data_IF_285097614522
#
_entry.id   IF_285097614522
#
_cell.length_a   1.000
_cell.length_b   1.000
_cell.length_c   1.000
_cell.angle_alpha   90.00
_cell.angle_beta   90.00
_cell.angle_gamma   90.00
#
_symmetry.space_group_name_H-M   'P 1'
#
loop_
_entity.id
_entity.type
_entity.pdbx_description
1 polymer ?
#
# COMPACT_ATOMS: atom_id res chain seq x y z
N UNK A 1 16.68 17.33 4.86
CA UNK A 1 16.63 16.10 3.99
C UNK A 1 16.30 15.16 5.27
N UNK A 2 14.91 15.06 5.41
CA UNK A 2 14.20 14.09 6.28
C UNK A 2 14.47 12.70 5.20
N UNK A 3 15.16 12.14 5.34
CA UNK A 3 14.76 10.58 5.05
C UNK A 3 13.92 10.20 6.22
N UNK A 4 12.38 9.87 5.57
CA UNK A 4 11.66 9.25 6.45
C UNK A 4 12.07 7.64 6.83
N UNK A 5 13.00 7.59 7.73
CA UNK A 5 13.41 6.59 8.64
C UNK A 5 12.12 4.83 8.48
N UNK A 6 12.17 4.65 7.86
CA UNK A 6 11.52 3.40 7.65
C UNK A 6 10.28 3.66 6.85
N UNK A 7 10.35 3.05 5.54
CA UNK A 7 9.22 3.12 4.69
C UNK A 7 8.08 2.42 5.28
N UNK A 8 6.84 2.07 4.43
CA UNK A 8 5.80 1.81 5.21
C UNK A 8 6.48 0.14 4.62
N UNK A 9 6.21 -0.76 5.41
CA UNK A 9 6.74 -2.19 5.03
C UNK A 9 5.40 -2.97 5.02
N UNK A 10 4.26 -3.10 6.00
CA UNK A 10 2.92 -3.83 6.30
C UNK A 10 2.35 -2.95 6.27
N UNK A 11 0.75 -3.59 5.97
CA UNK A 11 -0.60 -2.62 6.03
C UNK A 11 -1.46 -4.27 6.08
N UNK A 12 -2.82 -3.87 7.44
CA UNK A 12 -3.87 -4.38 6.95
C UNK A 12 -4.79 -3.49 7.52
N UNK A 13 -5.87 -4.38 7.69
CA UNK A 13 -7.03 -3.86 7.66
C UNK A 13 -8.08 -5.02 8.83
N UNK A 14 -7.97 -4.06 10.18
CA UNK A 14 -8.77 -4.74 11.13
C UNK A 14 -9.97 -3.98 11.50
N UNK A 15 -11.31 -4.43 11.88
CA UNK A 15 -12.32 -3.50 12.53
C UNK A 15 -13.02 -2.40 11.27
N UNK A 16 -12.94 -2.40 10.12
CA UNK A 16 -12.72 -1.00 9.22
C UNK A 16 -11.63 0.13 9.84
N UNK A 17 -10.59 -0.32 10.82
CA UNK A 17 -9.17 0.40 10.40
C UNK A 17 -7.95 -0.20 9.66
N UNK A 18 -7.64 1.26 9.41
CA UNK A 18 -6.13 0.65 8.14
C UNK A 18 -5.19 0.72 9.35
N UNK A 19 -4.42 -0.30 9.40
CA UNK A 19 -3.04 -0.12 10.63
C UNK A 19 -1.83 -0.40 9.68
N UNK A 20 -0.91 0.24 9.69
CA UNK A 20 0.56 0.82 9.07
C UNK A 20 1.50 0.66 9.80
N UNK A 21 2.33 -0.48 9.19
CA UNK A 21 3.67 -0.52 10.00
C UNK A 21 5.13 -0.34 9.66
N UNK A 22 5.96 0.49 10.11
CA UNK A 22 7.50 0.65 9.36
C UNK A 22 8.28 -0.60 10.01
N UNK A 23 9.28 -1.06 9.29
CA UNK A 23 10.50 -1.19 9.63
C UNK A 23 11.34 -0.31 10.38
N UNK A 24 11.52 -0.64 11.59
CA UNK A 24 12.74 0.02 12.13
C UNK A 24 14.17 -0.13 11.47
N UNK A 25 14.84 1.49 11.76
CA UNK A 25 16.29 1.28 11.33
C UNK A 25 17.30 0.49 12.30
N UNK A 26 17.53 -0.68 12.37
CA UNK A 26 18.07 -1.49 12.93
C UNK A 26 19.67 -2.10 11.99
N UNK A 27 20.48 -2.75 12.45
CA UNK A 27 21.16 -3.72 11.47
C UNK A 27 20.15 -4.98 11.54
N UNK A 28 20.38 -5.61 10.16
CA UNK A 28 19.18 -6.69 9.50
C UNK A 28 19.04 -7.61 10.77
N UNK A 29 19.58 -7.65 11.63
CA UNK A 29 19.07 -8.98 12.82
C UNK A 29 18.18 -8.64 13.69
N UNK A 30 17.97 -7.28 14.25
CA UNK A 30 16.98 -6.80 15.31
C UNK A 30 16.65 -5.45 14.80
N UNK A 31 15.91 -5.51 13.36
CA UNK A 31 15.38 -4.37 12.76
C UNK A 31 13.64 -4.72 12.77
N UNK A 32 13.00 -4.25 14.40
CA UNK A 32 11.81 -4.25 14.68
C UNK A 32 10.13 -4.16 13.70
N UNK A 33 9.32 -4.42 13.77
CA UNK A 33 7.93 -3.56 13.34
C UNK A 33 7.72 -2.68 14.09
N UNK A 34 7.38 -1.36 13.65
CA UNK A 34 6.77 -0.48 14.82
C UNK A 34 5.69 -0.07 14.61
N UNK A 35 4.19 0.14 14.85
CA UNK A 35 3.16 0.57 14.37
C UNK A 35 3.36 2.18 13.75
N UNK A 36 3.13 2.43 12.90
CA UNK A 36 3.84 4.09 12.55
C UNK A 36 2.28 4.53 12.43
N UNK A 37 1.18 4.27 11.94
CA UNK A 37 -0.58 4.33 11.83
C UNK A 37 -1.46 4.02 11.75
N UNK A 38 -2.63 4.77 12.32
CA UNK A 38 -3.52 4.11 12.17
C UNK A 38 -4.84 4.75 11.77
N UNK A 39 -5.16 4.59 10.59
CA UNK A 39 -6.58 5.44 9.69
C UNK A 39 -7.55 4.29 9.61
N UNK A 40 -8.89 5.50 10.10
CA UNK A 40 -10.59 5.44 9.97
C UNK A 40 -10.58 4.64 8.72
N UNK A 41 -11.24 3.67 8.42
CA UNK A 41 -11.82 3.76 7.37
C UNK A 41 -13.15 3.97 7.23
N UNK A 42 -13.75 4.48 8.01
CA UNK A 42 -15.33 4.93 8.36
C UNK A 42 -15.11 6.15 7.81
N UNK A 43 -14.26 7.32 8.33
CA UNK A 43 -14.26 8.18 7.26
C UNK A 43 -14.22 8.41 6.18
N UNK A 44 -13.55 7.56 5.21
CA UNK A 44 -12.62 7.49 4.37
C UNK A 44 -13.89 7.06 2.74
N UNK A 45 -14.70 6.21 3.56
CA UNK A 45 -15.42 5.45 2.63
C UNK A 45 -17.02 5.42 3.36
N UNK A 46 -17.99 5.50 2.19
CA UNK A 46 -19.46 5.07 2.12
C UNK A 46 -19.45 4.42 2.81
N UNK A 47 -20.88 4.07 3.98
CA UNK A 47 -21.54 2.83 4.43
C UNK A 47 -21.73 2.03 3.50
N UNK A 48 -22.28 1.93 2.14
CA UNK A 48 -22.56 0.93 1.83
C UNK A 48 -20.85 0.05 1.18
N UNK A 49 -20.06 0.36 0.81
CA UNK A 49 -18.56 0.24 1.08
C UNK A 49 -18.17 -0.86 2.62
N UNK A 50 -18.71 0.22 3.03
CA UNK A 50 -18.02 -0.36 4.52
C UNK A 50 -18.72 -1.69 5.28
N UNK A 51 -20.41 -2.24 4.73
CA UNK A 51 -20.99 -2.75 4.89
C UNK A 51 -20.24 -4.42 4.23
N UNK A 52 -18.99 -4.10 2.91
CA UNK A 52 -18.87 -5.22 3.25
C UNK A 52 -17.90 -5.62 3.51
N UNK A 53 -16.27 -6.71 3.62
CA UNK A 53 -14.83 -6.96 4.07
C UNK A 53 -14.41 -6.12 2.86
N UNK A 54 -13.33 -5.13 4.32
CA UNK A 54 -12.40 -4.86 3.34
C UNK A 54 -11.22 -5.57 3.55
N UNK A 55 -10.26 -5.45 2.21
CA UNK A 55 -8.68 -6.40 2.31
C UNK A 55 -7.56 -5.36 1.66
N UNK A 56 -6.44 -5.45 2.60
CA UNK A 56 -5.27 -4.76 1.69
C UNK A 56 -4.91 -5.47 0.68
N UNK A 57 -4.76 -5.06 -0.36
CA UNK A 57 -4.11 -6.20 -1.88
C UNK A 57 -2.53 -6.00 -1.33
N UNK A 58 -2.20 -5.09 -1.38
CA UNK A 58 -0.94 -4.64 -1.31
C UNK A 58 -0.79 -3.39 -1.14
N UNK A 59 0.61 -2.76 -1.33
CA UNK A 59 1.35 -0.99 -1.12
C UNK A 59 2.33 -0.64 -2.15
N UNK A 60 2.51 -0.17 -2.59
CA UNK A 60 3.59 0.73 -3.54
C UNK A 60 4.43 1.54 -2.21
N UNK A 61 5.68 0.79 -1.98
CA UNK A 61 6.62 1.51 -1.35
C UNK A 61 6.86 2.69 -1.60
N UNK A 62 7.21 3.76 -1.41
CA UNK A 62 8.11 4.88 -1.61
C UNK A 62 7.29 5.88 -2.45
N UNK A 63 5.65 5.61 -3.16
CA UNK A 63 4.59 6.46 -3.65
C UNK A 63 3.55 7.03 -2.34
N UNK A 64 3.31 5.85 -1.07
CA UNK A 64 2.39 6.25 0.04
C UNK A 64 1.48 5.94 -0.45
N UNK A 65 0.79 4.84 -1.29
CA UNK A 65 -0.37 4.37 -1.84
C UNK A 65 -0.41 3.24 -1.14
N UNK A 66 -1.81 2.93 -0.64
CA UNK A 66 -2.44 1.23 -0.52
C UNK A 66 -3.55 0.82 -1.09
N UNK A 67 -3.38 -0.06 -1.49
CA UNK A 67 -4.96 -0.57 -2.50
C UNK A 67 -5.71 -1.59 -1.39
N UNK A 68 -7.06 -1.07 -1.48
CA UNK A 68 -7.99 -1.81 -0.52
C UNK A 68 -8.82 -2.60 -1.24
N UNK A 69 -9.67 -3.26 -1.26
CA UNK A 69 -10.52 -4.80 -2.06
C UNK A 69 -11.63 -4.64 -1.29
N UNK A 70 -12.89 -4.88 -1.67
CA UNK A 70 -14.36 -5.53 -1.53
C UNK A 70 -13.92 -6.43 -2.43
N UNK A 71 -15.09 -7.48 -2.58
CA UNK A 71 -15.64 -8.28 -3.24
C UNK A 71 -15.53 -7.82 -4.64
N UNK A 72 -15.89 -7.04 -4.94
CA UNK A 72 -16.02 -5.98 -5.94
C UNK A 72 -15.68 -4.93 -6.76
N UNK A 73 -14.63 -4.13 -5.40
CA UNK A 73 -14.23 -3.09 -5.87
C UNK A 73 -13.03 -2.84 -5.62
N UNK A 74 -12.19 -2.14 -6.49
CA UNK A 74 -10.54 -1.79 -5.65
C UNK A 74 -10.58 -0.65 -5.70
N UNK A 75 -9.69 0.07 -4.36
CA UNK A 75 -9.40 1.32 -3.73
C UNK A 75 -7.97 1.95 -3.61
N UNK A 76 -7.60 2.74 -4.04
CA UNK A 76 -6.52 3.38 -3.57
C UNK A 76 -6.53 4.39 -2.73
N UNK A 77 -5.78 4.63 -1.40
CA UNK A 77 -5.71 5.35 -0.98
C UNK A 77 -4.05 5.83 -0.96
N UNK A 78 -4.51 7.14 -1.02
CA UNK A 78 -3.09 7.72 -0.94
C UNK A 78 -2.91 8.33 0.63
N UNK A 79 -1.96 8.08 1.33
CA UNK A 79 -1.42 7.68 2.81
C UNK A 79 -0.89 9.39 3.35
N UNK A 80 -0.98 10.06 2.24
CA UNK A 80 -0.30 11.65 2.46
C UNK A 80 -1.56 12.20 2.39
N UNK A 81 -2.13 12.47 1.70
CA UNK A 81 -3.70 13.04 1.95
C UNK A 81 -4.66 12.73 2.11
N UNK A 82 -4.55 11.09 2.18
CA UNK A 82 -5.80 10.22 3.08
C UNK A 82 -7.29 10.37 2.51
N UNK A 83 -7.04 10.18 1.25
CA UNK A 83 -7.69 10.50 -0.32
C UNK A 83 -7.50 8.86 -0.44
N UNK A 84 -9.00 8.67 -1.09
CA UNK A 84 -9.76 7.26 -1.28
C UNK A 84 -9.67 7.45 -2.89
N UNK A 85 -9.06 6.92 -3.99
CA UNK A 85 -9.89 7.16 -5.07
C UNK A 85 -10.24 5.43 -5.98
N UNK A 86 -11.30 5.26 -6.37
CA UNK A 86 -12.35 3.79 -7.19
C UNK A 86 -11.00 4.07 -8.19
N UNK A 87 -10.93 2.31 -8.15
CA UNK A 87 -9.92 1.88 -9.24
C UNK A 87 -10.89 1.15 -10.67
N UNK A 88 -11.13 1.95 -11.62
CA UNK A 88 -12.04 1.62 -12.92
C UNK A 88 -12.30 -0.09 -13.11
N UNK A 89 -13.78 -0.66 -12.89
CA UNK A 89 -13.67 -1.92 -13.09
C UNK A 89 -13.72 -2.65 -14.33
N UNK A 90 -12.78 -2.92 -14.76
CA UNK A 90 -12.67 -3.60 -16.08
C UNK A 90 -11.85 -5.05 -16.43
N UNK A 91 -11.28 -5.86 -14.55
CA UNK A 91 -10.27 -6.60 -14.42
C UNK A 91 -11.23 -7.06 -13.29
N UNK A 92 -11.14 -8.68 -14.02
CA UNK A 92 -11.43 -9.60 -12.44
C UNK A 92 -10.33 -9.95 -11.92
N UNK A 93 -10.22 -8.91 -10.94
CA UNK A 93 -8.90 -8.83 -10.18
C UNK A 93 -8.90 -9.79 -9.42
N UNK A 94 -8.06 -11.24 -9.88
CA UNK A 94 -7.67 -11.95 -8.99
C UNK A 94 -6.57 -11.74 -7.80
N UNK A 95 -5.62 -11.05 -8.11
CA UNK A 95 -4.49 -10.63 -7.55
C UNK A 95 -3.87 -9.22 -7.68
N UNK A 96 -3.67 -8.43 -7.00
CA UNK A 96 -2.83 -7.20 -7.51
C UNK A 96 -1.17 -6.90 -6.98
N UNK A 97 -0.33 -6.58 -7.95
CA UNK A 97 0.93 -6.56 -7.41
C UNK A 97 1.05 -5.45 -7.68
N UNK A 98 1.03 -4.03 -7.33
CA UNK A 98 2.00 -2.55 -6.90
C UNK A 98 3.61 -2.53 -7.73
N UNK A 99 3.78 -2.25 -8.32
CA UNK A 99 5.07 -2.14 -8.54
C UNK A 99 5.53 -0.72 -9.05
N UNK A 100 6.53 -0.11 -8.34
CA UNK A 100 6.97 1.18 -8.91
C UNK A 100 7.97 1.60 -10.30
N UNK A 101 8.69 0.36 -10.21
CA UNK A 101 9.70 0.89 -12.02
C UNK A 101 10.30 -1.07 -12.11
N UNK A 102 10.26 -0.99 -13.64
CA UNK A 102 10.86 -2.29 -13.70
C UNK A 102 12.43 -2.13 -13.77
N UNK A 103 12.84 -3.33 -13.64
CA UNK A 103 14.45 -3.00 -13.70
C UNK A 103 14.81 -3.35 -15.13
N UNK A 104 15.24 -3.00 -16.53
CA UNK A 104 15.60 -2.57 -17.45
C UNK A 104 17.16 -2.98 -17.60
N UNK A 105 17.27 -4.22 -17.57
CA UNK A 105 18.93 -4.66 -17.88
C UNK A 105 19.84 -3.90 -19.22
N UNK A 106 21.05 -3.03 -18.63
CA UNK A 106 21.44 -2.60 -19.40
C UNK A 106 22.24 -3.67 -20.66
N UNK A 107 21.84 -2.85 -22.33
CA UNK A 107 22.39 -3.65 -23.23
C UNK A 107 23.80 -3.24 -22.94
N UNK A 108 24.87 -4.44 -22.71
CA UNK A 108 26.01 -4.37 -22.87
C UNK A 108 26.09 -4.13 -24.74
N UNK A 109 26.50 -3.06 -24.44
CA UNK A 109 26.67 -2.36 -26.42
C UNK A 109 28.44 -2.90 -26.26
N UNK A 110 28.87 -3.90 -26.87
CA UNK A 110 30.11 -4.39 -27.33
C UNK A 110 30.62 -3.61 -28.07
N UNK A 111 31.54 -2.81 -27.74
CA UNK A 111 32.29 -1.87 -28.92
C UNK A 111 32.95 -2.79 -29.83
N UNK A 112 32.49 -2.09 -30.69
CA UNK A 112 33.71 -2.86 -32.21
C UNK A 112 35.11 -2.69 -31.98
#
# INVERSE_FOLDING_TARGET
MTTERGGLGFATVVNSELYLWSREPGSDEDAGWVESRVIELETLFPDDVLSASLYVTGFAEGVDVVFVRTDRELFTIDLKSIRVTKVPKDIWLSDIFPYMSFYTPGTSLIPP
#
